data_IF_527729213432
#
_entry.id   IF_527729213432
#
_cell.length_a   1.000
_cell.length_b   1.000
_cell.length_c   1.000
_cell.angle_alpha   90.00
_cell.angle_beta   90.00
_cell.angle_gamma   90.00
#
_symmetry.space_group_name_H-M   'P 1'
#
loop_
_entity.id
_entity.type
_entity.pdbx_description
1 polymer ?
#
# COMPACT_ATOMS: atom_id res chain seq x y z
N UNK A 1 32.89 11.02 -16.45
CA UNK A 1 31.86 9.57 -17.19
C UNK A 1 32.06 8.63 -15.58
N UNK A 2 30.38 8.78 -14.98
CA UNK A 2 29.54 8.24 -14.55
C UNK A 2 29.63 6.76 -14.75
N UNK A 3 30.19 6.17 -14.09
CA UNK A 3 30.30 4.51 -14.23
C UNK A 3 28.52 4.12 -14.38
N UNK A 4 28.13 3.60 -15.75
CA UNK A 4 27.05 2.90 -15.81
C UNK A 4 26.93 1.53 -15.50
N UNK A 5 26.86 1.88 -13.56
CA UNK A 5 26.14 0.63 -12.67
C UNK A 5 24.54 -0.03 -12.92
N UNK A 6 24.78 -0.88 -14.12
CA UNK A 6 23.32 -1.47 -13.88
C UNK A 6 22.99 -1.37 -12.94
N UNK A 7 21.43 -1.32 -12.91
CA UNK A 7 20.52 -1.32 -12.05
C UNK A 7 20.56 -2.55 -11.40
N UNK A 8 20.91 -3.29 -10.26
CA UNK A 8 20.81 -4.72 -9.93
C UNK A 8 20.00 -5.47 -9.58
N UNK A 9 18.98 -4.24 -9.58
CA UNK A 9 17.07 -4.89 -9.49
C UNK A 9 16.76 -4.12 -11.03
N UNK A 10 15.73 -4.79 -10.93
CA UNK A 10 14.50 -4.89 -12.19
C UNK A 10 13.34 -3.47 -12.01
N UNK A 11 12.78 -2.26 -12.82
CA UNK A 11 12.35 -1.50 -12.06
C UNK A 11 10.96 -1.98 -11.63
N UNK A 12 9.88 -2.89 -11.90
CA UNK A 12 9.00 -3.39 -11.58
C UNK A 12 8.99 -5.01 -11.04
N UNK A 13 7.48 -4.95 -10.96
CA UNK A 13 7.32 -6.24 -10.85
C UNK A 13 6.87 -7.21 -12.31
N UNK A 14 6.35 -6.05 -13.15
CA UNK A 14 6.15 -6.45 -14.87
C UNK A 14 7.51 -6.92 -15.17
N UNK A 15 8.65 -6.08 -15.11
CA UNK A 15 10.32 -6.22 -15.29
C UNK A 15 10.63 -7.95 -15.32
N UNK A 16 10.00 -8.05 -13.76
CA UNK A 16 10.82 -9.07 -13.86
C UNK A 16 9.37 -10.63 -14.45
N UNK A 17 8.39 -10.11 -14.15
CA UNK A 17 7.22 -11.60 -15.27
C UNK A 17 8.05 -11.56 -17.16
N UNK A 18 8.08 -10.80 -17.36
CA UNK A 18 8.93 -10.31 -18.50
C UNK A 18 9.97 -11.72 -19.02
N UNK A 19 10.82 -11.22 -17.49
CA UNK A 19 12.06 -12.51 -17.71
C UNK A 19 11.70 -13.73 -17.34
N UNK A 20 10.47 -13.94 -17.21
CA UNK A 20 9.84 -15.13 -16.95
C UNK A 20 10.05 -15.88 -15.37
N UNK A 21 10.26 -14.94 -14.36
CA UNK A 21 9.94 -14.73 -13.32
C UNK A 21 8.25 -14.93 -12.62
N UNK A 22 8.20 -15.77 -11.34
CA UNK A 22 6.65 -15.91 -11.20
C UNK A 22 6.51 -15.49 -9.75
N UNK A 23 5.12 -15.46 -9.06
CA UNK A 23 5.15 -14.41 -7.89
C UNK A 23 5.87 -14.65 -6.82
N UNK A 24 6.65 -14.22 -6.31
CA UNK A 24 7.51 -13.96 -5.15
C UNK A 24 7.71 -12.65 -4.58
N UNK A 25 8.43 -12.40 -3.31
CA UNK A 25 9.30 -11.77 -2.76
C UNK A 25 10.36 -10.88 -4.03
N UNK A 26 10.30 -9.60 -4.56
CA UNK A 26 11.73 -9.38 -5.34
C UNK A 26 12.52 -7.84 -4.45
N UNK A 27 13.07 -7.56 -4.51
CA UNK A 27 13.74 -6.05 -5.30
C UNK A 27 13.43 -5.20 -6.27
N UNK A 28 12.93 -4.83 -6.21
CA UNK A 28 12.92 -3.86 -7.43
C UNK A 28 13.24 -2.14 -7.28
N UNK A 29 13.61 -1.69 -8.17
CA UNK A 29 14.21 -0.16 -8.27
C UNK A 29 13.14 0.47 -9.00
N UNK A 30 12.17 1.26 -8.73
CA UNK A 30 11.20 1.96 -9.59
C UNK A 30 11.55 3.10 -10.31
N UNK A 31 12.67 3.63 -9.76
CA UNK A 31 13.29 4.93 -10.26
C UNK A 31 14.68 4.88 -10.95
N UNK A 32 15.23 3.27 -11.24
CA UNK A 32 16.44 3.05 -11.94
C UNK A 32 17.81 3.98 -11.17
N UNK A 33 18.42 4.78 -12.40
CA UNK A 33 19.12 5.09 -11.94
C UNK A 33 19.36 6.84 -10.81
N UNK A 34 18.42 6.75 -10.20
CA UNK A 34 17.68 7.96 -10.08
C UNK A 34 18.30 7.89 -8.13
N UNK A 35 17.56 8.62 -7.01
CA UNK A 35 17.97 9.18 -6.46
C UNK A 35 17.82 8.14 -5.03
N UNK A 36 16.35 7.12 -5.62
CA UNK A 36 15.96 6.30 -3.92
C UNK A 36 16.25 5.05 -4.32
N UNK A 37 16.62 4.48 -2.92
CA UNK A 37 17.03 3.49 -2.97
C UNK A 37 16.00 2.07 -3.52
N UNK A 38 16.81 1.03 -3.94
CA UNK A 38 16.05 -0.66 -4.31
C UNK A 38 15.00 -0.75 -2.95
N UNK A 39 13.36 -1.15 -2.83
CA UNK A 39 12.82 -1.81 -1.57
C UNK A 39 12.56 -2.93 -2.43
N UNK A 40 12.34 -3.33 -1.37
CA UNK A 40 11.64 -4.99 -1.52
C UNK A 40 10.02 -5.29 -1.03
N UNK A 41 9.00 -5.97 -2.09
CA UNK A 41 8.02 -5.63 -2.18
C UNK A 41 7.31 -7.37 -2.61
N UNK A 42 6.11 -7.67 -2.71
CA UNK A 42 5.85 -8.94 -3.02
C UNK A 42 5.27 -8.99 -4.67
N UNK A 43 5.34 -9.58 -5.28
CA UNK A 43 5.00 -9.28 -6.89
C UNK A 43 3.77 -10.21 -7.28
N UNK A 44 2.72 -10.25 -7.60
CA UNK A 44 1.53 -11.23 -7.44
C UNK A 44 1.34 -11.39 -9.20
N UNK A 45 2.28 -11.96 -9.67
CA UNK A 45 1.99 -12.57 -11.32
C UNK A 45 1.16 -13.55 -11.87
N UNK A 46 0.19 -12.87 -12.21
CA UNK A 46 -0.67 -13.83 -13.05
C UNK A 46 -0.71 -13.75 -14.68
N UNK A 47 -1.39 -14.55 -15.20
CA UNK A 47 -0.98 -14.65 -16.58
C UNK A 47 -1.87 -13.39 -16.92
N UNK A 48 -2.76 -12.74 -16.39
CA UNK A 48 -3.46 -11.39 -17.39
C UNK A 48 -3.15 -9.97 -16.16
N UNK A 49 -2.79 -10.07 -15.14
CA UNK A 49 -1.97 -8.94 -14.29
C UNK A 49 -1.05 -9.12 -13.46
N UNK A 50 -0.19 -8.15 -13.36
CA UNK A 50 1.23 -7.74 -12.02
C UNK A 50 0.68 -7.08 -11.42
N UNK A 51 0.84 -7.26 -10.43
CA UNK A 51 0.48 -6.79 -8.73
C UNK A 51 1.93 -6.82 -8.23
N UNK A 52 2.25 -5.12 -7.67
CA UNK A 52 3.49 -4.88 -6.70
C UNK A 52 2.38 -4.50 -5.43
N UNK A 53 2.59 -5.56 -4.58
CA UNK A 53 2.40 -5.39 -3.23
C UNK A 53 3.22 -4.96 -2.32
N UNK A 54 2.88 -4.08 -1.46
CA UNK A 54 4.12 -2.78 -0.69
C UNK A 54 3.31 -3.06 0.64
N UNK A 55 3.89 -3.68 2.30
CA UNK A 55 3.15 -4.06 2.86
C UNK A 55 2.96 -2.54 4.17
N UNK A 56 2.40 -2.92 4.55
CA UNK A 56 2.11 -1.85 5.98
C UNK A 56 2.09 -2.73 7.24
N UNK A 57 2.56 -1.86 8.50
CA UNK A 57 2.65 -2.20 9.97
C UNK A 57 1.18 -2.46 10.35
N UNK A 58 0.16 -1.99 10.12
CA UNK A 58 -1.26 -2.37 10.28
C UNK A 58 -1.41 -4.01 10.59
N UNK A 59 -1.83 -4.17 11.53
CA UNK A 59 -2.05 -5.71 12.34
C UNK A 59 -3.78 -6.09 11.74
N UNK A 60 -3.84 -6.91 11.22
CA UNK A 60 -5.02 -7.30 11.27
C UNK A 60 -6.71 -7.19 12.11
N UNK A 61 -5.77 -6.33 13.43
CA UNK A 61 -7.06 -5.39 14.25
C UNK A 61 -6.51 -4.89 15.21
N UNK A 62 -6.66 -3.26 15.18
CA UNK A 62 -6.05 -2.73 15.82
C UNK A 62 -7.22 -2.17 16.33
N UNK A 63 -7.56 -2.01 17.87
CA UNK A 63 -9.03 -1.91 18.36
C UNK A 63 -9.05 -0.19 18.72
N UNK A 64 -9.91 0.45 18.27
CA UNK A 64 -9.92 2.13 18.57
C UNK A 64 -10.73 2.17 20.08
N UNK A 65 -9.83 2.42 20.84
CA UNK A 65 -10.46 3.00 22.07
C UNK A 65 -11.38 4.09 22.27
N UNK A 66 -12.86 4.32 22.56
CA UNK A 66 -13.56 4.67 23.29
C UNK A 66 -13.48 6.12 22.91
N UNK A 67 -14.60 6.81 22.42
CA UNK A 67 -14.15 8.29 21.87
C UNK A 67 -14.14 9.50 22.65
N UNK A 68 -13.80 10.39 22.52
CA UNK A 68 -14.35 11.78 22.98
C UNK A 68 -14.88 12.48 21.75
N UNK A 69 -15.98 13.32 22.51
CA UNK A 69 -16.60 14.44 21.52
C UNK A 69 -15.77 15.07 20.60
N UNK A 70 -14.76 15.36 21.16
CA UNK A 70 -14.06 16.28 20.39
C UNK A 70 -12.44 15.99 19.21
N UNK A 71 -12.37 14.31 19.87
CA UNK A 71 -11.00 13.60 19.65
C UNK A 71 -11.63 12.70 18.32
N UNK A 72 -10.75 13.17 16.99
CA UNK A 72 -11.15 12.05 15.89
C UNK A 72 -9.75 10.41 16.72
N UNK A 73 -10.06 9.58 15.95
CA UNK A 73 -9.09 8.35 16.03
C UNK A 73 -8.31 8.32 15.28
N UNK A 74 -6.57 8.95 14.96
CA UNK A 74 -6.16 8.36 14.18
C UNK A 74 -5.28 7.48 13.94
N UNK A 75 -5.27 6.63 12.90
CA UNK A 75 -4.53 5.74 12.16
C UNK A 75 -3.31 6.21 11.51
N UNK A 76 -2.01 5.97 12.26
CA UNK A 76 -1.15 6.12 10.04
C UNK A 76 -0.71 4.66 10.13
N UNK A 77 -0.43 4.52 8.92
CA UNK A 77 0.48 3.35 8.15
C UNK A 77 1.86 3.07 8.29
N UNK A 78 2.05 2.57 8.62
CA UNK A 78 3.72 2.79 8.48
C UNK A 78 4.23 1.69 7.37
N UNK A 79 4.65 1.82 6.58
CA UNK A 79 4.77 0.88 4.87
C UNK A 79 6.03 0.72 5.21
N UNK A 80 6.61 -0.75 4.45
CA UNK A 80 7.66 -0.85 3.89
C UNK A 80 9.00 -0.11 3.25
N UNK A 81 8.05 1.22 2.95
CA UNK A 81 8.52 1.74 1.62
C UNK A 81 8.50 3.37 1.69
N UNK A 82 9.48 3.88 1.80
CA UNK A 82 9.44 5.61 2.12
C UNK A 82 7.90 6.62 1.19
N UNK A 83 7.29 7.06 1.19
CA UNK A 83 5.99 7.85 0.39
C UNK A 83 7.44 8.67 -0.83
N UNK A 84 8.75 8.68 -0.93
CA UNK A 84 8.93 8.43 -2.32
C UNK A 84 9.00 7.65 -3.05
N UNK A 85 9.37 6.60 -3.01
CA UNK A 85 9.52 5.40 -3.48
C UNK A 85 8.25 4.83 -3.69
N UNK A 86 6.92 5.21 -2.93
CA UNK A 86 5.78 4.52 -3.07
C UNK A 86 5.14 5.64 -4.06
N UNK A 87 5.62 6.94 -4.17
CA UNK A 87 5.20 7.92 -5.24
C UNK A 87 6.09 7.33 -6.02
N UNK A 88 7.30 6.72 -6.36
CA UNK A 88 7.85 5.84 -7.83
C UNK A 88 7.15 5.10 -8.57
N UNK A 89 6.67 4.02 -7.92
CA UNK A 89 5.50 2.99 -7.61
C UNK A 89 4.18 3.10 -8.21
N UNK A 90 3.91 4.75 -7.70
CA UNK A 90 2.44 4.70 -8.13
C UNK A 90 2.65 5.41 -9.37
N UNK A 91 3.43 6.25 -9.84
CA UNK A 91 3.74 6.89 -10.90
C UNK A 91 3.51 6.53 -12.50
N UNK A 92 4.10 4.87 -12.11
CA UNK A 92 4.60 4.30 -13.28
C UNK A 92 3.77 2.79 -13.66
N UNK A 93 2.37 3.09 -12.44
CA UNK A 93 1.21 2.00 -12.57
C UNK A 93 0.03 2.58 -13.09
N UNK A 94 -0.71 2.18 -14.09
CA UNK A 94 -1.91 2.22 -14.15
C UNK A 94 -3.28 2.14 -13.75
N UNK A 95 -2.92 1.68 -12.08
CA UNK A 95 -4.01 1.47 -11.41
C UNK A 95 -3.19 1.60 -10.23
N UNK A 96 -4.18 1.81 -8.87
CA UNK A 96 -3.70 1.76 -7.81
C UNK A 96 -5.04 1.60 -6.73
N UNK A 97 -5.30 0.46 -5.98
CA UNK A 97 -6.12 0.55 -4.82
C UNK A 97 -5.53 0.22 -3.09
N UNK A 98 -6.35 0.74 -2.59
CA UNK A 98 -5.99 0.11 -1.21
C UNK A 98 -7.47 0.04 -0.62
N UNK A 99 -7.59 -1.37 0.40
CA UNK A 99 -9.27 -1.80 0.72
C UNK A 99 -8.69 -1.33 2.15
N UNK A 100 -9.62 -0.78 2.71
CA UNK A 100 -9.64 -0.02 4.26
C UNK A 100 -10.87 -0.81 4.53
N UNK A 101 -11.54 -2.01 5.15
CA UNK A 101 -12.25 -2.74 6.63
C UNK A 101 -12.25 -2.14 7.52
N UNK A 102 -13.73 -1.89 8.00
CA UNK A 102 -14.38 -0.81 9.46
C UNK A 102 -15.01 -2.16 10.54
N UNK A 103 -14.98 -2.41 10.98
CA UNK A 103 -15.79 -3.08 12.59
C UNK A 103 -16.25 -1.95 13.25
N UNK A 104 -17.63 -1.68 13.72
CA UNK A 104 -18.15 -1.07 14.41
C UNK A 104 -19.41 -0.86 14.69
N UNK A 105 -19.52 -0.64 15.98
CA UNK A 105 -21.41 -0.46 16.63
C UNK A 105 -21.69 0.99 16.69
N UNK A 106 -23.04 1.10 16.08
CA UNK A 106 -23.34 2.28 16.35
C UNK A 106 -22.29 3.91 15.98
N UNK A 107 -21.65 3.71 15.34
CA UNK A 107 -20.58 4.23 14.88
C UNK A 107 -20.56 4.34 13.17
N UNK A 108 -20.60 6.13 12.89
CA UNK A 108 -20.90 5.96 11.62
C UNK A 108 -19.94 6.68 10.93
N UNK A 109 -19.50 5.72 9.42
CA UNK A 109 -17.84 6.07 8.89
C UNK A 109 -17.85 6.76 7.83
N UNK A 110 -18.96 7.69 7.61
CA UNK A 110 -18.70 8.74 7.12
C UNK A 110 -20.15 9.90 7.51
N UNK A 111 -19.27 10.93 7.70
CA UNK A 111 -19.89 12.02 8.57
C UNK A 111 -21.63 12.44 7.87
N UNK A 112 -22.65 12.61 8.48
CA UNK A 112 -23.64 13.07 7.97
C UNK A 112 -23.95 13.61 9.47
N UNK A 113 -24.47 15.16 9.27
CA UNK A 113 -24.86 15.79 11.12
C UNK A 113 -25.90 14.97 11.52
N UNK A 114 -26.11 14.36 12.07
CA UNK A 114 -26.92 14.17 13.07
C UNK A 114 -26.95 13.88 14.66
N UNK A 115 -27.58 14.72 15.57
CA UNK A 115 -27.65 15.42 16.64
C UNK A 115 -27.47 14.15 17.58
N UNK A 116 -28.65 12.81 17.35
CA UNK A 116 -29.11 11.97 18.32
C UNK A 116 -27.99 10.43 17.76
N UNK A 117 -26.63 10.51 17.73
CA UNK A 117 -26.17 9.17 17.80
C UNK A 117 -25.68 8.66 19.01
N UNK A 118 -26.46 7.57 19.48
CA UNK A 118 -25.74 6.57 20.64
C UNK A 118 -23.98 6.75 20.62
N UNK A 119 -23.68 6.00 21.49
CA UNK A 119 -22.37 6.10 21.85
C UNK A 119 -21.54 4.77 20.68
N UNK A 120 -20.56 5.21 19.67
CA UNK A 120 -19.85 4.79 19.17
C UNK A 120 -19.22 3.72 19.54
N UNK A 121 -18.65 2.35 19.28
CA UNK A 121 -17.97 1.48 19.85
C UNK A 121 -17.28 0.51 18.59
N UNK A 122 -15.83 1.24 18.35
CA UNK A 122 -15.18 0.38 16.90
C UNK A 122 -13.92 -0.48 17.70
N UNK A 123 -13.93 -1.63 16.88
CA UNK A 123 -13.09 -2.59 17.12
C UNK A 123 -12.25 -3.01 16.49
N UNK A 124 -11.94 -2.61 14.97
CA UNK A 124 -11.06 -2.94 14.41
C UNK A 124 -11.34 -2.11 13.41
N UNK A 125 -9.76 -1.89 12.42
CA UNK A 125 -9.79 -1.61 11.32
C UNK A 125 -8.86 -2.02 10.68
N UNK A 126 -8.93 -2.63 9.21
CA UNK A 126 -8.04 -3.19 8.34
C UNK A 126 -7.87 -2.91 7.61
N UNK A 127 -6.29 -2.76 6.72
CA UNK A 127 -5.78 -2.67 5.69
C UNK A 127 -5.71 -3.07 4.51
N UNK A 128 -5.77 -3.76 3.67
CA UNK A 128 -5.49 -4.49 2.67
C UNK A 128 -4.61 -3.80 1.33
N UNK A 129 -3.66 -4.04 1.09
CA UNK A 129 -3.28 -3.21 -0.17
C UNK A 129 -2.74 -4.21 -1.60
N UNK A 130 -3.08 -3.41 -2.62
CA UNK A 130 -2.95 -3.88 -3.68
C UNK A 130 -2.21 -2.78 -4.48
N UNK A 131 -1.45 -2.66 -5.22
CA UNK A 131 -1.15 -2.11 -6.56
C UNK A 131 -0.99 -2.93 -7.83
N UNK A 132 -1.76 -2.27 -9.06
CA UNK A 132 -1.76 -2.70 -10.13
C UNK A 132 -0.79 -2.61 -10.88
N UNK A 133 0.37 -2.58 -11.44
CA UNK A 133 1.66 -2.33 -12.24
C UNK A 133 0.93 -3.03 -13.88
N UNK A 134 0.50 -1.97 -14.15
CA UNK A 134 0.33 -1.93 -15.54
C UNK A 134 1.34 -1.31 -17.02
N UNK A 135 2.29 -1.52 -17.04
CA UNK A 135 2.87 -0.58 -17.87
C UNK A 135 3.60 -1.76 -19.43
N UNK A 136 3.46 -1.22 -20.68
CA UNK A 136 3.54 -2.22 -21.33
C UNK A 136 4.36 -2.65 -21.90
#
# INVERSE_FOLDING_TARGET
LVPNIAAIYEPSCEAYKHLGQTSNYYWIDPDGSGPLGPLKVYCNMTDDKVWTIVSHDLQMQTTVVGYNPEKYSVTQLVYSASMDQISAITSSAEYCEQYVSYFCKMSRLLNTPDERIPKAVCSTLKCQDEIIEVNP
#
